data_IF_235789876695
#
_entry.id   IF_235789876695
#
_cell.length_a   1.000
_cell.length_b   1.000
_cell.length_c   1.000
_cell.angle_alpha   90.00
_cell.angle_beta   90.00
_cell.angle_gamma   90.00
#
_symmetry.space_group_name_H-M   'P 1'
#
loop_
_entity.id
_entity.type
_entity.pdbx_description
1 polymer ?
#
# COMPACT_ATOMS: atom_id res chain seq x y z
N UNK A 1 -8.08 24.17 -21.28
CA UNK A 1 -8.73 23.03 -22.22
C UNK A 1 -7.70 22.07 -21.40
N UNK A 2 -8.47 21.40 -20.53
CA UNK A 2 -7.88 19.86 -19.62
C UNK A 2 -8.00 18.79 -20.17
N UNK A 3 -7.27 18.06 -20.40
CA UNK A 3 -7.75 17.07 -21.07
C UNK A 3 -7.42 16.06 -19.94
N UNK A 4 -8.75 15.39 -19.15
CA UNK A 4 -9.21 14.57 -18.48
C UNK A 4 -8.76 13.10 -19.36
N UNK A 5 -7.20 12.78 -18.70
CA UNK A 5 -7.00 10.88 -18.93
C UNK A 5 -7.69 10.39 -17.78
N UNK A 6 -8.50 9.55 -18.25
CA UNK A 6 -9.60 8.61 -17.61
C UNK A 6 -8.36 7.64 -16.79
N UNK A 7 -8.29 7.62 -15.77
CA UNK A 7 -7.69 7.21 -14.83
C UNK A 7 -8.36 5.71 -14.02
N UNK A 8 -8.70 4.89 -14.65
CA UNK A 8 -9.31 3.31 -14.09
C UNK A 8 -9.26 3.35 -12.51
N UNK A 9 -9.98 3.74 -11.78
CA UNK A 9 -10.08 3.38 -10.23
C UNK A 9 -10.22 2.13 -9.56
N UNK A 10 -9.65 0.91 -9.85
CA UNK A 10 -9.95 -0.17 -8.82
C UNK A 10 -9.42 0.06 -7.38
N UNK A 11 -10.75 1.16 -7.23
CA UNK A 11 -10.01 0.85 -5.34
C UNK A 11 -10.95 -0.72 -4.55
N UNK A 12 -9.80 -1.00 -4.31
CA UNK A 12 -10.28 -2.10 -3.22
C UNK A 12 -10.39 -1.69 -1.86
N UNK A 13 -11.77 -1.75 -1.61
CA UNK A 13 -12.30 -0.95 -0.01
C UNK A 13 -11.28 -1.63 0.72
N UNK A 14 -10.46 -1.58 1.79
CA UNK A 14 -9.85 -2.07 2.52
C UNK A 14 -10.83 -2.87 3.83
N UNK A 15 -12.16 -2.95 3.57
CA UNK A 15 -13.27 -3.74 4.06
C UNK A 15 -14.12 -4.91 3.55
N UNK A 16 -13.48 -5.15 2.20
CA UNK A 16 -13.56 -6.32 1.54
C UNK A 16 -13.66 -7.51 2.79
N UNK A 17 -13.94 -7.90 3.80
CA UNK A 17 -13.93 -8.63 4.27
C UNK A 17 -15.23 -10.05 3.35
N UNK A 18 -14.75 -10.95 2.80
CA UNK A 18 -15.94 -11.90 2.66
C UNK A 18 -16.47 -12.58 3.31
N UNK A 19 -17.66 -12.02 3.68
CA UNK A 19 -18.26 -13.01 4.82
C UNK A 19 -18.35 -14.52 4.00
N UNK A 20 -17.10 -15.47 4.61
CA UNK A 20 -17.06 -16.38 4.25
C UNK A 20 -18.14 -17.07 5.45
N UNK A 21 -19.03 -17.35 5.12
CA UNK A 21 -20.37 -18.32 5.77
C UNK A 21 -19.40 -19.67 4.91
N UNK A 22 -18.43 -20.49 5.76
CA UNK A 22 -18.44 -21.75 6.14
C UNK A 22 -17.37 -22.18 6.79
N UNK A 23 -18.33 -22.65 8.42
CA UNK A 23 -17.49 -23.12 9.36
C UNK A 23 -16.14 -24.61 9.70
N UNK A 24 -15.00 -23.82 10.13
CA UNK A 24 -14.27 -24.88 10.04
C UNK A 24 -13.32 -24.02 11.45
N UNK A 25 -14.62 -23.89 12.97
CA UNK A 25 -13.52 -23.98 13.98
C UNK A 25 -12.92 -24.95 14.25
N UNK A 26 -11.10 -24.69 13.32
CA UNK A 26 -9.85 -25.34 14.41
C UNK A 26 -8.94 -24.44 14.51
N UNK A 27 -8.31 -24.41 15.52
CA UNK A 27 -7.87 -23.63 16.35
C UNK A 27 -7.06 -22.64 15.84
N UNK A 28 -7.58 -21.38 16.46
CA UNK A 28 -6.99 -20.26 16.87
C UNK A 28 -6.11 -19.40 15.92
N UNK A 29 -5.95 -19.69 14.36
CA UNK A 29 -5.01 -18.50 13.28
C UNK A 29 -6.11 -18.41 12.80
N UNK A 30 -6.12 -17.35 12.63
CA UNK A 30 -6.83 -16.64 11.67
C UNK A 30 -5.84 -16.84 10.63
N UNK A 31 -5.85 -17.23 9.46
CA UNK A 31 -4.89 -17.36 8.01
C UNK A 31 -5.23 -15.44 7.97
N UNK A 32 -4.78 -14.50 8.08
CA UNK A 32 -4.95 -13.53 7.07
C UNK A 32 -3.73 -13.14 6.01
N UNK A 33 -4.88 -13.49 5.02
CA UNK A 33 -4.19 -13.34 3.78
C UNK A 33 -2.84 -13.11 3.66
N UNK A 34 -1.83 -13.47 3.39
CA UNK A 34 -0.46 -12.82 3.40
C UNK A 34 -0.27 -12.05 2.03
N UNK A 35 0.14 -10.92 1.88
CA UNK A 35 0.19 -10.19 0.85
C UNK A 35 -1.17 -8.93 0.38
N UNK A 36 -1.84 -8.92 0.80
CA UNK A 36 -2.63 -8.16 0.13
C UNK A 36 -2.67 -6.94 -0.46
N UNK A 37 -3.21 -6.95 -1.90
CA UNK A 37 -2.96 -5.38 -2.62
C UNK A 37 -3.81 -4.62 -1.97
N UNK A 38 -2.95 -3.16 -1.17
CA UNK A 38 -4.22 -2.56 -0.92
C UNK A 38 -4.41 -1.04 -1.50
N UNK A 39 -3.77 -1.22 -2.93
CA UNK A 39 -4.16 -0.50 -4.13
C UNK A 39 -3.16 -0.74 -5.35
N UNK A 40 -3.92 -0.12 -6.29
CA UNK A 40 -3.27 -0.33 -7.91
C UNK A 40 -3.88 0.62 -8.52
N UNK A 41 -2.76 1.08 -9.84
CA UNK A 41 -3.14 1.78 -10.82
C UNK A 41 -2.46 2.09 -11.90
N UNK A 42 -2.74 2.17 -12.97
CA UNK A 42 -1.96 2.15 -14.04
C UNK A 42 -1.94 4.17 -13.94
N UNK A 43 -0.45 4.19 -14.39
CA UNK A 43 -0.14 5.87 -14.83
C UNK A 43 0.82 6.06 -16.28
N UNK A 44 -0.29 6.81 -16.77
CA UNK A 44 0.26 6.99 -18.33
C UNK A 44 1.15 8.60 -17.82
N UNK A 45 2.33 8.29 -18.41
CA UNK A 45 3.50 9.00 -18.45
C UNK A 45 4.00 9.32 -20.08
N UNK A 46 4.25 10.80 -20.57
CA UNK A 46 4.85 10.74 -21.86
C UNK A 46 5.76 9.77 -22.54
N UNK A 47 6.56 9.12 -21.07
CA UNK A 47 7.81 8.47 -21.39
C UNK A 47 8.00 6.56 -21.31
N UNK A 48 6.24 6.62 -21.13
CA UNK A 48 5.70 5.29 -20.65
C UNK A 48 4.81 5.03 -20.17
N UNK A 49 4.32 3.80 -19.80
CA UNK A 49 3.54 3.23 -18.70
C UNK A 49 4.02 2.58 -17.30
N UNK A 50 3.66 3.65 -16.01
CA UNK A 50 3.97 2.75 -15.12
C UNK A 50 2.59 2.09 -13.75
N UNK A 51 2.90 1.05 -13.84
CA UNK A 51 1.91 0.12 -13.21
C UNK A 51 2.66 0.05 -11.60
N UNK A 52 1.55 1.29 -11.25
CA UNK A 52 1.82 1.05 -9.43
C UNK A 52 1.31 0.48 -8.62
N UNK A 53 1.70 -0.07 -7.79
CA UNK A 53 1.30 -1.13 -6.85
C UNK A 53 1.47 -0.80 -5.42
N UNK A 54 0.50 -1.12 -4.50
CA UNK A 54 1.11 -1.16 -3.34
C UNK A 54 0.25 -2.49 -2.86
N UNK A 55 1.34 -3.02 -1.46
CA UNK A 55 0.76 -4.55 -0.58
C UNK A 55 0.93 -4.11 0.75
N UNK A 56 0.44 -4.74 1.35
CA UNK A 56 0.13 -4.68 2.37
C UNK A 56 0.52 -6.42 3.54
N UNK A 57 1.04 -6.40 3.95
CA UNK A 57 1.53 -7.76 5.01
C UNK A 57 2.03 -7.65 6.69
N UNK A 58 1.51 -8.86 7.15
CA UNK A 58 1.97 -8.84 8.60
C UNK A 58 3.43 -10.15 8.52
N UNK A 59 4.19 -10.00 9.07
CA UNK A 59 5.46 -11.04 9.37
C UNK A 59 4.77 -11.47 10.59
N UNK A 60 5.41 -12.39 11.44
CA UNK A 60 5.08 -13.53 11.99
C UNK A 60 5.38 -12.70 13.72
N UNK A 61 6.19 -11.42 13.75
CA UNK A 61 5.89 -10.66 15.06
C UNK A 61 4.79 -9.75 15.34
N UNK A 62 4.38 -9.66 13.74
CA UNK A 62 3.33 -8.89 14.15
C UNK A 62 3.25 -7.71 13.94
N UNK A 63 4.92 -7.30 13.22
CA UNK A 63 5.02 -6.12 12.29
C UNK A 63 4.18 -5.78 10.83
N UNK A 64 3.76 -4.46 10.40
CA UNK A 64 3.07 -4.59 9.45
C UNK A 64 3.85 -4.01 8.83
N UNK A 65 3.87 -4.44 7.12
CA UNK A 65 4.48 -4.11 6.23
C UNK A 65 3.76 -3.89 4.61
N UNK A 66 4.31 -2.98 4.51
CA UNK A 66 4.07 -2.07 2.89
C UNK A 66 5.10 -2.28 1.95
N UNK A 67 4.48 -2.58 0.99
CA UNK A 67 5.85 -3.00 -0.13
C UNK A 67 4.84 -1.78 -1.20
N UNK A 68 5.25 -0.61 -1.97
CA UNK A 68 4.80 -0.02 -2.74
C UNK A 68 6.23 -0.58 -3.89
N UNK A 69 5.62 -1.36 -5.49
CA UNK A 69 6.07 -1.58 -6.44
C UNK A 69 5.62 -1.04 -7.79
N UNK A 70 6.93 -0.23 -8.41
CA UNK A 70 6.51 0.12 -10.07
C UNK A 70 7.41 -0.21 -10.77
N UNK A 71 6.24 -0.58 -11.82
CA UNK A 71 7.11 -1.60 -12.82
C UNK A 71 6.67 -0.93 -14.61
N UNK A 72 7.59 -0.55 -15.34
CA UNK A 72 7.53 -0.27 -16.28
C UNK A 72 8.44 1.06 -16.97
N UNK A 73 8.17 1.43 -18.54
CA UNK A 73 9.10 1.91 -19.34
C UNK A 73 9.32 3.48 -18.61
N UNK A 74 8.01 4.09 -18.31
CA UNK A 74 8.06 4.70 -17.44
C UNK A 74 8.63 5.01 -16.24
N UNK A 75 8.98 4.07 -15.62
CA UNK A 75 10.01 4.21 -13.92
C UNK A 75 11.39 4.68 -14.21
N UNK A 76 11.22 4.27 -15.70
CA UNK A 76 13.18 4.81 -16.31
C UNK A 76 13.63 5.17 -16.34
N UNK A 77 13.29 6.54 -16.24
CA UNK A 77 13.17 7.67 -16.67
C UNK A 77 14.03 8.27 -15.26
N UNK A 78 12.90 8.22 -13.97
CA UNK A 78 12.94 8.66 -13.08
C UNK A 78 14.11 7.86 -12.36
N UNK A 79 14.68 6.38 -12.51
CA UNK A 79 15.46 5.84 -11.44
C UNK A 79 16.47 4.95 -12.42
N UNK A 80 16.08 5.41 -13.51
CA UNK A 80 17.13 4.30 -14.61
C UNK A 80 16.84 2.50 -14.59
N UNK A 81 15.90 2.03 -14.23
CA UNK A 81 15.42 0.66 -14.36
C UNK A 81 14.13 0.80 -14.56
N UNK A 82 13.63 -0.21 -14.85
CA UNK A 82 12.00 -0.95 -15.19
C UNK A 82 11.26 -1.15 -14.13
N UNK A 83 11.74 -1.34 -12.87
CA UNK A 83 11.54 -1.62 -11.50
C UNK A 83 11.88 -0.83 -10.45
N UNK A 84 11.28 -0.53 -9.00
CA UNK A 84 11.39 0.24 -8.03
C UNK A 84 10.74 -0.40 -7.18
N UNK A 85 11.43 -0.45 -5.73
CA UNK A 85 10.23 -1.19 -5.07
C UNK A 85 10.51 0.04 -3.55
N UNK A 86 9.83 0.53 -2.72
CA UNK A 86 9.70 0.61 -1.59
C UNK A 86 8.95 0.34 -0.63
N UNK A 87 10.23 -0.12 0.57
CA UNK A 87 9.40 -0.75 1.65
C UNK A 87 9.42 0.12 3.08
N UNK A 88 8.36 -0.44 3.47
CA UNK A 88 8.38 0.66 4.98
C UNK A 88 7.21 -0.31 5.42
N UNK A 89 8.18 -0.42 7.15
CA UNK A 89 7.68 -1.30 8.68
C UNK A 89 7.69 -0.74 9.44
N UNK A 90 6.18 -1.18 9.92
CA UNK A 90 5.56 -0.30 11.27
C UNK A 90 5.53 -1.95 12.79
N UNK A 91 6.29 -1.20 13.21
CA UNK A 91 6.32 -2.14 14.60
C UNK A 91 5.25 -2.51 14.89
N UNK A 92 4.77 -4.07 15.70
CA UNK A 92 3.71 -4.24 15.85
C UNK A 92 3.02 -3.34 17.13
N UNK A 93 3.98 -3.01 17.92
CA UNK A 93 3.89 -2.04 19.11
C UNK A 93 3.18 -0.85 19.16
N UNK A 94 3.18 -0.14 17.36
CA UNK A 94 2.48 1.40 16.96
C UNK A 94 1.75 0.81 16.17
N UNK A 95 1.32 -0.57 15.69
CA UNK A 95 0.27 -0.65 14.28
C UNK A 95 -1.06 -0.35 14.56
N UNK A 96 -1.55 -0.95 15.88
CA UNK A 96 -3.19 -0.08 16.53
C UNK A 96 -2.85 1.45 16.28
N UNK A 97 -1.82 1.91 16.65
CA UNK A 97 -2.08 3.30 16.63
C UNK A 97 -2.10 3.94 15.25
N UNK A 98 -1.46 3.25 14.06
CA UNK A 98 -0.99 3.78 13.03
C UNK A 98 -2.92 3.44 12.23
N UNK A 99 -3.46 2.00 12.76
CA UNK A 99 -5.05 1.92 11.81
C UNK A 99 -5.90 2.94 12.84
N UNK A 100 -5.65 3.34 14.08
CA UNK A 100 -6.73 4.52 14.61
C UNK A 100 -6.20 5.74 13.43
N UNK A 101 -5.08 6.56 13.67
CA UNK A 101 -4.71 7.46 13.10
C UNK A 101 -4.69 7.61 11.43
N UNK A 102 -4.87 6.40 10.86
CA UNK A 102 -5.33 6.18 9.59
C UNK A 102 -7.30 6.37 9.15
N UNK A 103 -7.55 5.62 9.99
CA UNK A 103 -9.46 5.70 10.15
C UNK A 103 -9.51 7.40 10.27
N UNK A 104 -8.92 8.14 11.69
CA UNK A 104 -9.38 9.47 12.06
C UNK A 104 -9.11 10.11 10.79
N UNK A 105 -7.82 10.44 10.49
CA UNK A 105 -7.38 11.08 9.44
C UNK A 105 -8.52 10.94 7.88
N UNK A 106 -9.33 9.50 7.13
CA UNK A 106 -9.77 9.28 6.63
C UNK A 106 -8.77 9.52 5.14
N UNK A 107 -8.13 8.35 4.61
CA UNK A 107 -7.28 8.42 3.39
C UNK A 107 -8.18 8.79 2.37
N UNK A 108 -8.84 9.97 1.90
CA UNK A 108 -8.44 10.53 1.12
C UNK A 108 -7.78 10.04 -0.29
N UNK A 109 -7.93 9.08 -0.94
CA UNK A 109 -7.04 9.03 -2.08
C UNK A 109 -7.54 9.66 -3.10
N UNK A 110 -6.65 10.58 -3.30
CA UNK A 110 -7.55 11.25 -4.18
C UNK A 110 -6.83 11.15 -5.77
N UNK A 111 -5.68 10.69 -6.31
CA UNK A 111 -4.81 10.66 -7.06
C UNK A 111 -4.01 9.18 -6.97
N UNK A 112 -2.92 9.21 -5.77
CA UNK A 112 -1.89 8.25 -5.80
C UNK A 112 -2.32 7.48 -4.10
N UNK A 113 -2.07 6.21 -3.85
CA UNK A 113 -1.63 5.85 -2.52
C UNK A 113 -0.11 5.48 -2.38
N UNK A 114 0.57 6.15 -1.81
CA UNK A 114 2.35 5.88 -2.06
C UNK A 114 2.88 5.57 -0.34
N UNK A 115 3.99 4.73 -0.32
CA UNK A 115 4.77 4.65 1.07
C UNK A 115 5.18 6.15 1.29
N UNK A 116 5.07 6.79 0.58
CA UNK A 116 5.59 8.36 1.03
C UNK A 116 4.45 9.34 2.02
N UNK A 117 2.90 8.97 1.08
CA UNK A 117 1.97 9.48 2.35
C UNK A 117 1.73 8.55 3.67
N UNK A 118 2.18 7.28 3.63
CA UNK A 118 1.69 6.70 4.85
C UNK A 118 3.36 7.06 5.93
N UNK A 119 4.53 7.36 5.32
CA UNK A 119 5.90 7.90 6.06
C UNK A 119 4.79 9.19 6.27
N UNK A 120 4.46 10.42 6.02
CA UNK A 120 4.11 11.11 6.42
C UNK A 120 2.85 11.24 7.26
N UNK A 121 1.93 10.38 7.33
CA UNK A 121 0.71 9.97 8.50
C UNK A 121 1.58 9.46 9.72
N UNK A 122 2.29 8.34 9.54
CA UNK A 122 3.55 8.04 10.64
C UNK A 122 4.31 9.38 11.48
N UNK A 123 4.67 10.04 10.72
CA UNK A 123 5.62 11.17 11.49
C UNK A 123 4.69 12.57 11.73
N UNK A 124 3.54 12.52 11.11
CA UNK A 124 2.24 13.90 12.16
C UNK A 124 1.88 12.94 13.25
N UNK A 125 2.13 11.85 13.32
CA UNK A 125 1.47 10.87 14.91
C UNK A 125 2.75 10.36 15.60
N UNK A 126 4.27 10.69 14.98
CA UNK A 126 4.90 10.42 16.03
C UNK A 126 4.69 8.59 16.13
N UNK A 127 4.57 7.85 14.95
CA UNK A 127 4.68 6.60 14.96
C UNK A 127 5.82 6.14 14.45
N UNK A 128 6.67 5.54 14.95
CA UNK A 128 7.92 4.85 14.67
C UNK A 128 7.64 3.71 12.95
N UNK A 129 8.57 3.72 12.36
CA UNK A 129 8.40 3.07 11.01
C UNK A 129 9.70 2.97 10.32
N UNK A 130 10.65 1.93 10.23
CA UNK A 130 11.21 1.45 9.33
C UNK A 130 11.20 1.85 7.44
N UNK A 131 12.21 2.33 6.96
CA UNK A 131 12.23 1.87 5.23
C UNK A 131 13.28 1.61 4.53
N UNK A 132 12.89 0.79 3.51
CA UNK A 132 14.39 0.77 3.14
C UNK A 132 13.39 0.81 0.76
N UNK A 133 14.46 0.51 0.14
CA UNK A 133 14.38 0.96 -1.12
C UNK A 133 14.95 -0.03 -2.18
N UNK A 134 14.72 -0.59 -2.99
CA UNK A 134 15.55 -1.60 -4.29
C UNK A 134 15.21 -0.39 -5.49
N UNK A 135 16.63 -0.65 -6.11
CA UNK A 135 16.36 -0.13 -7.63
C UNK A 135 16.84 -0.91 -8.41
#
# INVERSE_FOLDING_TARGET
RDRYIGVKKEIYSLFHIPLLTSTYLISGMFFMEKNMQVFKCEINNPNGIINHNVHCDWDDQGNLHFCEHDLGDGVKEFWGTDEYEYFMMIPQKHVAKFILCSFWKGFTFEERFTVKELRNLCDEYEIEYQTDFWM
#
